data_IF_028159506328
#
_entry.id   IF_028159506328
#
_cell.length_a   1.000
_cell.length_b   1.000
_cell.length_c   1.000
_cell.angle_alpha   90.00
_cell.angle_beta   90.00
_cell.angle_gamma   90.00
#
_symmetry.space_group_name_H-M   'P 1'
#
loop_
_entity.id
_entity.type
_entity.pdbx_description
1 polymer ?
#
# COMPACT_ATOMS: atom_id res chain seq x y z
N UNK A 1 -19.70 -10.02 -14.50
CA UNK A 1 -19.52 -10.35 -12.78
C UNK A 1 -18.45 -9.45 -12.49
N UNK A 2 -18.94 -8.46 -11.43
CA UNK A 2 -17.92 -7.63 -10.83
C UNK A 2 -17.15 -8.69 -9.35
N UNK A 3 -16.01 -8.59 -9.56
CA UNK A 3 -15.21 -8.83 -8.29
C UNK A 3 -15.64 -8.86 -6.97
N UNK A 4 -15.86 -7.64 -6.61
CA UNK A 4 -16.73 -7.31 -5.61
C UNK A 4 -18.11 -7.25 -5.36
N UNK A 5 -18.84 -7.83 -6.12
CA UNK A 5 -19.90 -8.99 -6.02
C UNK A 5 -20.20 -10.02 -5.40
N UNK A 6 -19.25 -10.99 -5.99
CA UNK A 6 -18.24 -11.62 -6.05
C UNK A 6 -18.04 -12.00 -4.31
N UNK A 7 -17.29 -11.03 -3.79
CA UNK A 7 -16.65 -11.07 -2.59
C UNK A 7 -17.89 -10.62 -1.67
N UNK A 8 -18.62 -9.35 -1.98
CA UNK A 8 -19.86 -9.98 -0.70
C UNK A 8 -20.96 -10.88 -0.80
N UNK A 9 -21.01 -11.99 -1.93
CA UNK A 9 -21.88 -13.29 -1.87
C UNK A 9 -21.35 -14.05 -1.12
N UNK A 10 -19.52 -14.15 -1.24
CA UNK A 10 -19.11 -15.01 -0.13
C UNK A 10 -18.24 -14.91 1.39
N UNK A 11 -18.93 -13.48 0.98
CA UNK A 11 -18.45 -12.88 2.87
C UNK A 11 -16.85 -12.37 2.83
N UNK A 12 -16.67 -12.56 1.79
CA UNK A 12 -14.78 -11.64 1.82
C UNK A 12 -14.69 -10.32 1.53
N UNK A 13 -14.14 -9.95 2.86
CA UNK A 13 -13.85 -8.34 2.94
C UNK A 13 -12.22 -8.82 3.22
N UNK A 14 -11.56 -7.97 1.88
CA UNK A 14 -10.68 -7.87 1.67
C UNK A 14 -9.87 -7.36 3.56
N UNK A 15 -9.10 -7.53 4.32
CA UNK A 15 -8.23 -7.40 5.41
C UNK A 15 -8.22 -5.83 5.14
N UNK A 16 -8.59 -5.42 6.47
CA UNK A 16 -7.85 -3.87 6.34
C UNK A 16 -6.41 -4.11 6.62
N UNK A 17 -5.76 -2.94 5.98
CA UNK A 17 -4.10 -2.58 5.97
C UNK A 17 -3.48 -2.60 7.42
N UNK A 18 -2.67 -3.40 7.54
CA UNK A 18 -1.94 -3.50 8.95
C UNK A 18 -0.68 -1.82 8.76
N UNK A 19 -0.79 -1.00 10.21
CA UNK A 19 0.35 0.13 9.66
C UNK A 19 1.39 -0.20 9.04
N UNK A 20 2.04 -1.36 9.09
CA UNK A 20 3.22 -1.69 8.27
C UNK A 20 3.36 -1.47 7.37
N UNK A 21 2.13 -2.55 6.57
CA UNK A 21 2.02 -2.87 5.13
C UNK A 21 1.48 -1.23 4.51
N UNK A 22 0.94 -0.51 5.57
CA UNK A 22 0.74 0.84 4.75
C UNK A 22 2.09 1.74 4.84
N UNK A 23 3.22 1.12 5.59
CA UNK A 23 4.66 2.29 5.86
C UNK A 23 5.42 1.53 4.98
N UNK A 24 5.28 0.43 4.62
CA UNK A 24 5.89 0.06 3.13
C UNK A 24 5.26 0.44 2.03
N UNK A 25 4.38 0.38 1.80
CA UNK A 25 3.61 0.95 0.54
C UNK A 25 3.73 2.45 0.36
N UNK A 26 3.66 3.24 1.61
CA UNK A 26 3.68 4.72 1.32
C UNK A 26 5.51 4.77 1.17
N UNK A 27 6.36 4.26 1.70
CA UNK A 27 7.73 4.69 1.40
C UNK A 27 7.85 3.94 -0.41
N UNK A 28 7.39 2.75 -0.34
CA UNK A 28 7.58 2.52 -2.08
C UNK A 28 6.91 3.66 -3.21
N UNK A 29 5.89 4.37 -2.75
CA UNK A 29 5.28 5.24 -3.38
C UNK A 29 6.16 6.69 -3.39
N UNK A 30 6.84 6.48 -2.11
CA UNK A 30 7.58 7.83 -2.32
C UNK A 30 9.16 8.00 -3.11
N UNK A 31 9.70 6.36 -2.97
CA UNK A 31 11.09 6.40 -3.58
C UNK A 31 10.41 6.47 -5.50
N UNK A 32 9.58 5.64 -5.39
CA UNK A 32 9.00 6.04 -7.24
C UNK A 32 8.63 7.65 -7.15
N UNK A 33 8.86 8.22 -6.11
CA UNK A 33 8.17 9.77 -6.74
C UNK A 33 6.71 10.44 -6.63
N UNK A 34 5.81 9.08 -6.49
CA UNK A 34 4.77 9.46 -6.63
C UNK A 34 3.83 9.70 -5.80
N UNK A 35 4.44 10.18 -4.33
CA UNK A 35 4.22 11.21 -3.57
C UNK A 35 5.44 12.20 -3.05
N UNK A 36 4.39 12.97 -2.63
CA UNK A 36 5.63 14.09 -2.09
C UNK A 36 5.39 14.02 -0.37
N UNK A 37 6.61 14.87 0.11
CA UNK A 37 6.56 14.53 1.50
C UNK A 37 6.94 13.34 2.04
N UNK A 38 7.72 13.01 3.51
CA UNK A 38 8.29 11.83 3.89
C UNK A 38 6.80 10.64 4.31
N UNK A 39 6.80 9.75 3.89
CA UNK A 39 5.67 9.19 4.63
C UNK A 39 5.69 8.45 5.64
N UNK A 40 5.82 9.59 7.10
CA UNK A 40 6.16 9.54 8.12
C UNK A 40 4.51 9.43 8.87
N UNK A 41 4.16 9.03 10.16
CA UNK A 41 3.22 8.74 11.01
C UNK A 41 3.68 9.88 11.71
N UNK A 42 3.05 11.09 12.68
CA UNK A 42 3.25 11.90 13.21
C UNK A 42 2.38 13.24 13.75
N UNK A 43 2.36 13.67 14.87
CA UNK A 43 1.44 14.93 15.09
C UNK A 43 2.46 16.37 14.67
N UNK A 44 1.91 17.22 13.85
CA UNK A 44 2.63 18.39 13.39
C UNK A 44 3.35 17.73 11.92
N UNK A 45 3.56 16.65 11.27
CA UNK A 45 4.05 15.99 10.34
C UNK A 45 2.87 16.13 9.19
N UNK A 46 3.73 17.01 7.77
CA UNK A 46 3.12 17.18 7.02
C UNK A 46 2.44 15.97 6.37
N UNK A 47 1.13 16.03 6.00
CA UNK A 47 0.55 14.68 5.20
C UNK A 47 0.79 14.66 3.53
N UNK A 48 1.75 13.43 3.32
CA UNK A 48 1.96 13.01 2.07
C UNK A 48 0.99 13.37 0.97
N UNK A 49 1.06 14.13 0.05
CA UNK A 49 0.22 14.91 -1.23
C UNK A 49 0.93 13.62 -2.39
N UNK A 50 -0.09 13.33 -3.33
CA UNK A 50 0.41 12.69 -4.65
C UNK A 50 0.98 13.87 -5.33
N UNK A 51 1.91 13.49 -6.11
CA UNK A 51 2.76 14.07 -7.72
C UNK A 51 1.78 14.44 -8.75
N UNK A 52 1.72 14.73 -9.76
CA UNK A 52 1.45 15.05 -11.03
C UNK A 52 1.35 13.20 -11.23
N UNK A 53 2.63 12.65 -11.40
CA UNK A 53 2.74 11.28 -11.77
C UNK A 53 1.41 9.64 -11.20
N UNK A 54 2.20 10.31 -9.74
CA UNK A 54 1.51 9.78 -8.45
C UNK A 54 -0.51 9.44 -9.25
N UNK A 55 -1.03 10.82 -9.41
CA UNK A 55 -2.51 11.03 -9.51
C UNK A 55 -2.61 10.45 -10.95
N UNK A 56 -1.75 10.31 -12.06
CA UNK A 56 -1.97 9.77 -13.03
C UNK A 56 -1.84 8.05 -12.59
N UNK A 57 -1.38 7.43 -12.51
CA UNK A 57 -1.25 6.37 -11.95
C UNK A 57 -2.05 5.72 -10.73
N UNK A 58 -2.72 6.23 -10.02
CA UNK A 58 -3.64 6.31 -9.34
C UNK A 58 -4.86 6.18 -9.89
N UNK A 59 -4.88 7.14 -11.07
CA UNK A 59 -6.94 6.91 -11.82
C UNK A 59 -6.45 6.00 -13.06
N UNK A 60 -5.68 6.00 -13.57
CA UNK A 60 -4.67 4.52 -14.34
C UNK A 60 -5.66 3.04 -13.45
N UNK A 61 -5.70 2.83 -11.72
CA UNK A 61 -6.62 1.72 -11.41
C UNK A 61 -5.38 0.83 -11.54
N UNK A 62 -4.69 0.52 -12.22
CA UNK A 62 -3.45 -0.50 -12.82
C UNK A 62 -2.08 -0.90 -11.03
N UNK A 63 -2.21 -1.96 -11.00
CA UNK A 63 -1.11 -2.65 -9.72
C UNK A 63 0.31 -1.78 -9.59
N UNK A 64 0.82 -0.92 -9.06
CA UNK A 64 2.25 -0.83 -9.32
C UNK A 64 3.44 -1.73 -9.22
N UNK A 65 2.95 -3.28 -8.37
CA UNK A 65 3.78 -3.84 -7.36
C UNK A 65 3.36 -5.08 -8.08
N UNK A 66 4.25 -5.93 -8.74
CA UNK A 66 4.22 -7.03 -9.29
C UNK A 66 3.53 -8.09 -7.89
N UNK A 67 2.69 -9.53 -7.88
CA UNK A 67 2.79 -10.32 -7.14
C UNK A 67 3.27 -11.06 -6.41
N UNK A 68 4.73 -10.82 -7.02
CA UNK A 68 6.03 -11.22 -6.56
C UNK A 68 6.52 -10.15 -5.41
N UNK A 69 6.57 -8.99 -5.96
CA UNK A 69 7.17 -8.25 -4.94
C UNK A 69 6.40 -8.00 -3.57
N UNK A 70 5.08 -7.90 -3.56
CA UNK A 70 4.12 -7.63 -2.63
C UNK A 70 4.28 -8.96 -1.66
N UNK A 71 4.25 -10.10 -2.39
CA UNK A 71 4.69 -11.57 -1.73
C UNK A 71 6.08 -11.25 -0.64
N UNK A 72 6.92 -10.83 -1.33
CA UNK A 72 8.46 -10.78 -1.19
C UNK A 72 8.54 -10.11 0.15
N UNK A 73 7.66 -8.63 -0.26
CA UNK A 73 7.85 -7.56 0.98
C UNK A 73 7.01 -8.12 2.65
N UNK A 74 5.75 -8.68 2.07
CA UNK A 74 5.25 -9.35 2.92
C UNK A 74 5.80 -10.56 4.09
N UNK A 75 6.86 -11.27 3.32
CA UNK A 75 7.87 -12.32 3.52
C UNK A 75 9.17 -11.44 4.48
N UNK A 76 8.89 -10.61 4.13
CA UNK A 76 10.43 -9.80 5.19
C UNK A 76 9.59 -8.99 5.80
N UNK A 77 8.49 -8.56 6.09
CA UNK A 77 8.12 -8.28 7.68
C UNK A 77 7.38 -9.52 8.41
N UNK A 78 7.75 -10.47 8.11
CA UNK A 78 7.08 -11.66 8.72
C UNK A 78 8.42 -12.15 9.66
N UNK A 79 9.54 -12.11 8.35
CA UNK A 79 10.87 -12.25 9.28
C UNK A 79 11.32 -11.44 10.33
N UNK A 80 11.14 -10.06 9.84
CA UNK A 80 11.86 -8.91 10.62
C UNK A 80 10.93 -8.80 12.31
N UNK A 81 9.37 -9.12 12.52
CA UNK A 81 8.79 -9.35 13.24
C UNK A 81 9.77 -10.29 14.70
N UNK A 82 9.94 -10.06 15.67
CA UNK A 82 10.11 -11.01 16.76
C UNK A 82 9.48 -12.09 16.99
N UNK A 83 9.62 -13.29 16.89
CA UNK A 83 8.80 -14.48 17.64
C UNK A 83 8.84 -13.90 18.99
N UNK A 84 7.87 -13.60 19.39
CA UNK A 84 6.92 -13.27 20.70
C UNK A 84 7.03 -14.81 21.10
#
# INVERSE_FOLDING_TARGET
MDADAIGAEVGWVASALTHDEVSDASMFLFKENYLTGVPVMGIGIPRPMLTVAGRRVAKAGKPLRSKVDAHEAKLRQRLAAPLA
#
